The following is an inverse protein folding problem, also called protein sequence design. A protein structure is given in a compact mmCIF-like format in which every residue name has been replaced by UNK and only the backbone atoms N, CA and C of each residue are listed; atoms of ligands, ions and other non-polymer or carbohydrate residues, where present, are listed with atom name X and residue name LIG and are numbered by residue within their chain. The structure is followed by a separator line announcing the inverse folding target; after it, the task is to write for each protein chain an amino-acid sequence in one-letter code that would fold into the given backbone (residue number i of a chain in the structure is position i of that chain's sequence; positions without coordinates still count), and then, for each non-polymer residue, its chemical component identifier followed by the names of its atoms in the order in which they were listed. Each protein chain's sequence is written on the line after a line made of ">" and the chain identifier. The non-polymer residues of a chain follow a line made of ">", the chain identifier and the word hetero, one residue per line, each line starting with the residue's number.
data_IF_538469646955
#
_entry.id   IF_538469646955
#
_cell.length_a   1.000
_cell.length_b   1.000
_cell.length_c   1.000
_cell.angle_alpha   90.00
_cell.angle_beta   90.00
_cell.angle_gamma   90.00
#
_symmetry.space_group_name_H-M   'P 1'
#
loop_
_entity.id
_entity.type
_entity.pdbx_description
1 polymer ?
#
# COMPACT_ATOMS: atom_id res chain seq x y z
N UNK A 1 -10.59 7.56 11.66
CA UNK A 1 -11.04 6.96 13.36
C UNK A 1 -11.71 5.42 12.98
N UNK A 2 -10.73 4.55 13.36
CA UNK A 2 -11.53 3.32 13.87
C UNK A 2 -13.11 3.35 14.77
N UNK A 3 -14.22 2.73 14.55
CA UNK A 3 -15.04 3.23 14.88
C UNK A 3 -15.94 2.18 16.01
N UNK A 4 -14.98 1.82 16.46
CA UNK A 4 -14.80 0.54 17.33
C UNK A 4 -14.50 1.83 19.06
N UNK A 5 -13.81 2.42 18.60
CA UNK A 5 -12.32 3.30 19.58
C UNK A 5 -11.68 2.10 20.17
N UNK A 6 -11.11 0.85 19.13
CA UNK A 6 -10.50 0.11 19.44
C UNK A 6 -8.96 0.63 18.99
N UNK A 7 -8.58 1.43 17.99
CA UNK A 7 -7.21 2.10 17.66
C UNK A 7 -6.62 3.02 18.87
N UNK A 8 -5.32 2.17 19.14
CA UNK A 8 -4.74 2.61 20.54
C UNK A 8 -3.58 2.48 19.78
N UNK A 9 -2.82 4.04 19.67
CA UNK A 9 -1.77 4.44 19.15
C UNK A 9 -0.40 3.93 19.79
N UNK A 10 -0.33 3.26 20.97
CA UNK A 10 0.63 3.03 21.80
C UNK A 10 0.59 1.22 21.38
N UNK A 11 -0.68 0.78 21.16
CA UNK A 11 -0.58 -1.07 21.14
C UNK A 11 -0.09 -1.20 19.44
N UNK A 12 -0.24 -0.07 18.58
CA UNK A 12 -0.35 -0.13 17.43
C UNK A 12 1.56 0.25 16.80
N UNK A 13 1.77 1.12 17.76
CA UNK A 13 3.59 1.55 17.65
C UNK A 13 4.02 0.26 18.38
N UNK A 14 3.66 -0.81 19.35
CA UNK A 14 4.59 -1.50 20.18
C UNK A 14 4.37 -2.98 18.68
N UNK A 15 3.19 -3.10 18.15
CA UNK A 15 2.99 -3.48 16.65
C UNK A 15 3.84 -3.41 15.26
N UNK A 16 3.78 -2.06 15.42
CA UNK A 16 4.89 -1.75 14.33
C UNK A 16 6.55 -1.79 14.57
N UNK A 17 7.18 -2.28 15.87
CA UNK A 17 8.09 -2.19 16.42
C UNK A 17 8.65 -3.59 16.55
N UNK A 18 7.66 -4.36 16.92
CA UNK A 18 7.77 -5.57 16.68
C UNK A 18 8.03 -6.46 15.47
N UNK A 19 7.20 -5.60 14.73
CA UNK A 19 7.42 -6.05 12.95
C UNK A 19 8.96 -5.86 12.55
N UNK A 20 9.30 -4.36 13.04
CA UNK A 20 10.75 -3.64 12.36
C UNK A 20 11.52 -3.34 13.71
N UNK A 21 12.29 -4.53 14.21
CA UNK A 21 12.95 -4.53 15.35
C UNK A 21 14.28 -3.58 15.31
N UNK A 22 14.47 -2.98 14.16
CA UNK A 22 15.99 -2.05 13.89
C UNK A 22 15.50 -1.05 13.97
N UNK A 23 14.18 -0.83 14.08
CA UNK A 23 13.30 0.83 14.59
C UNK A 23 13.83 0.86 15.99
N UNK A 24 13.58 -0.35 16.68
CA UNK A 24 12.98 0.06 18.39
C UNK A 24 14.57 0.24 19.03
N UNK A 25 15.54 0.01 18.35
CA UNK A 25 16.99 0.81 19.13
C UNK A 25 16.84 2.38 18.90
N UNK A 26 16.07 2.51 18.29
CA UNK A 26 16.19 4.04 18.22
C UNK A 26 15.38 5.20 19.19
N UNK A 27 16.54 6.36 19.73
CA UNK A 27 16.26 6.87 20.61
C UNK A 27 14.16 6.98 20.62
N UNK A 28 14.20 8.01 19.77
CA UNK A 28 12.72 8.63 19.14
C UNK A 28 11.68 7.59 19.70
N UNK A 29 11.26 6.31 19.20
CA UNK A 29 11.14 5.43 19.19
C UNK A 29 10.48 4.61 21.05
N UNK A 30 12.27 4.63 21.31
CA UNK A 30 12.25 4.30 22.77
C UNK A 30 11.52 5.52 23.52
N UNK A 31 11.46 6.67 23.13
CA UNK A 31 11.38 8.15 24.10
C UNK A 31 9.18 7.59 23.86
N UNK A 32 8.79 7.09 22.39
CA UNK A 32 7.30 7.83 22.33
C UNK A 32 6.66 6.14 23.30
N UNK A 33 7.78 4.78 23.25
CA UNK A 33 7.36 3.87 23.79
C UNK A 33 7.03 4.37 25.36
N UNK A 34 7.73 4.79 25.59
CA UNK A 34 8.00 4.93 27.65
C UNK A 34 6.82 6.01 27.42
N UNK A 35 6.63 6.81 27.09
CA UNK A 35 5.16 7.85 26.60
C UNK A 35 4.22 6.99 27.04
N UNK A 36 3.58 5.89 26.25
CA UNK A 36 2.40 4.86 26.24
C UNK A 36 1.65 5.67 25.78
N UNK A 37 0.43 5.41 26.74
CA UNK A 37 -1.16 6.04 26.62
C UNK A 37 -0.96 7.45 26.06
N UNK A 38 -0.16 8.41 26.89
CA UNK A 38 -0.03 9.87 26.06
C UNK A 38 0.99 10.49 24.97
N UNK A 39 1.05 9.28 24.45
CA UNK A 39 1.28 9.85 22.77
C UNK A 39 -0.15 10.45 22.28
N UNK A 40 0.39 11.30 21.74
CA UNK A 40 -0.26 11.81 20.28
C UNK A 40 -0.12 11.65 18.90
N UNK A 41 -1.36 11.44 18.35
CA UNK A 41 -1.13 11.12 16.81
C UNK A 41 -0.10 11.72 16.13
N UNK A 42 -0.55 13.11 16.42
CA UNK A 42 0.74 14.49 15.36
C UNK A 42 1.59 13.69 16.31
N UNK A 43 2.20 13.37 17.34
CA UNK A 43 3.46 12.81 17.27
C UNK A 43 4.39 11.95 17.06
N UNK A 44 3.53 10.61 17.09
CA UNK A 44 3.52 9.54 15.79
C UNK A 44 3.74 9.93 14.69
N UNK A 45 3.10 10.66 13.72
CA UNK A 45 3.15 11.32 12.45
C UNK A 45 4.40 11.78 11.92
N UNK A 46 4.67 12.77 13.16
CA UNK A 46 5.99 13.27 12.63
C UNK A 46 7.46 12.41 12.87
N UNK A 47 7.33 11.25 13.25
CA UNK A 47 7.70 10.38 13.65
C UNK A 47 8.34 9.99 12.49
N UNK A 48 7.27 8.88 12.17
CA UNK A 48 6.98 8.32 11.43
C UNK A 48 6.79 8.87 9.67
N UNK A 49 6.74 10.16 9.85
CA UNK A 49 6.51 10.60 8.13
C UNK A 49 7.20 10.75 7.42
N UNK A 50 8.68 10.73 7.61
CA UNK A 50 9.63 10.25 5.96
C UNK A 50 10.04 8.88 6.69
N UNK A 51 10.23 7.95 7.46
CA UNK A 51 10.32 6.80 7.39
C UNK A 51 9.15 5.93 6.44
N UNK A 52 8.28 6.49 6.02
CA UNK A 52 7.11 5.55 5.16
C UNK A 52 7.67 5.66 4.04
N UNK A 53 8.61 6.48 3.18
CA UNK A 53 9.35 6.31 2.03
C UNK A 53 9.99 4.91 2.08
N UNK A 54 10.64 4.58 2.96
CA UNK A 54 11.78 4.15 2.92
C UNK A 54 10.95 2.41 2.85
N UNK A 55 11.49 1.57 1.50
CA UNK A 55 11.14 0.41 1.20
C UNK A 55 10.50 -0.54 2.30
N UNK A 56 11.40 -1.05 3.09
CA UNK A 56 10.87 -1.92 4.32
C UNK A 56 10.13 -1.83 4.70
N UNK A 57 9.61 -0.21 5.29
CA UNK A 57 9.24 0.01 6.35
C UNK A 57 7.58 0.77 5.75
N UNK A 58 7.50 1.12 4.44
CA UNK A 58 6.38 1.33 4.05
C UNK A 58 4.89 0.73 4.31
N UNK A 59 5.03 -0.85 3.68
CA UNK A 59 4.09 -1.91 4.17
C UNK A 59 3.56 -1.92 5.54
N UNK A 60 4.62 -2.10 6.70
CA UNK A 60 4.18 -2.60 8.00
C UNK A 60 3.35 -1.31 8.63
N UNK A 61 3.74 0.79 8.24
CA UNK A 61 3.82 1.10 8.85
C UNK A 61 2.44 1.52 8.34
N UNK A 62 2.27 1.50 7.01
CA UNK A 62 0.77 1.81 6.50
C UNK A 62 -0.37 0.42 6.95
N UNK A 63 -0.09 -0.63 7.45
CA UNK A 63 -0.70 -1.69 7.93
C UNK A 63 -1.08 -1.35 9.16
N UNK A 64 -0.09 -1.15 10.18
CA UNK A 64 -0.03 -0.50 11.52
C UNK A 64 -1.45 0.24 11.74
N UNK A 65 -0.96 1.41 11.26
CA UNK A 65 -1.11 3.41 11.30
C UNK A 65 -2.75 3.26 10.05
N UNK A 66 -3.08 2.36 9.79
CA UNK A 66 -4.16 2.54 8.48
C UNK A 66 -4.96 4.16 8.84
N UNK A 67 -5.45 4.24 10.27
CA UNK A 67 -6.51 4.89 10.55
C UNK A 67 -5.78 6.35 10.33
N UNK A 68 -4.30 6.58 10.62
CA UNK A 68 -3.67 7.55 10.46
C UNK A 68 -3.16 8.07 9.24
N UNK A 69 -3.00 6.69 8.11
CA UNK A 69 -1.81 6.70 6.79
C UNK A 69 -1.98 7.78 6.25
N UNK A 70 -3.52 8.90 6.10
CA UNK A 70 -3.58 9.66 5.56
C UNK A 70 -2.59 11.05 5.92
N UNK A 71 -2.64 11.17 7.15
CA UNK A 71 -1.50 11.94 7.95
C UNK A 71 -0.59 12.02 7.93
N UNK A 72 -0.43 11.11 7.51
CA UNK A 72 1.58 10.28 7.90
C UNK A 72 2.15 10.67 6.53
N UNK A 73 1.43 10.33 5.12
CA UNK A 73 1.47 10.15 3.88
C UNK A 73 0.94 11.90 3.27
N UNK A 74 0.61 12.28 4.07
CA UNK A 74 0.55 14.25 4.15
C UNK A 74 1.50 15.07 4.37
N UNK A 75 2.13 14.30 5.81
CA UNK A 75 3.35 14.77 6.33
C UNK A 75 4.50 14.16 5.22
N UNK A 76 4.57 13.36 4.56
CA UNK A 76 5.85 12.95 3.86
C UNK A 76 5.41 13.63 2.29
N UNK A 77 4.77 14.09 1.91
CA UNK A 77 4.17 15.12 0.47
C UNK A 77 4.69 16.33 1.17
N UNK A 78 4.60 16.28 2.43
CA UNK A 78 4.73 18.27 2.93
C UNK A 78 6.29 18.03 2.65
N UNK A 79 7.07 17.19 2.86
CA UNK A 79 8.40 17.09 3.32
C UNK A 79 9.17 17.33 2.54
N UNK A 80 8.90 16.05 0.95
CA UNK A 80 9.17 16.28 0.20
C UNK A 80 8.69 17.41 -1.19
N UNK A 81 7.98 18.05 -1.12
CA UNK A 81 7.68 19.93 -1.46
C UNK A 81 8.82 20.59 -1.11
N UNK A 82 9.77 20.33 -0.14
CA UNK A 82 10.62 21.16 0.56
C UNK A 82 11.94 20.32 -0.18
N UNK A 83 11.98 19.91 -1.01
CA UNK A 83 13.31 19.21 -1.96
C UNK A 83 13.50 19.96 -2.78
N UNK A 84 14.53 20.96 -3.26
CA UNK A 84 14.74 21.52 -4.34
C UNK A 84 14.83 21.30 -5.53
N UNK A 85 15.28 19.99 -5.95
CA UNK A 85 15.12 19.34 -7.01
C UNK A 85 14.60 17.29 -6.66
N UNK A 86 13.54 16.98 -7.18
CA UNK A 86 13.48 15.66 -7.41
C UNK A 86 13.76 15.41 -8.57
N UNK A 87 13.69 15.62 -9.94
CA UNK A 87 13.81 15.67 -11.01
C UNK A 87 15.41 15.06 -11.31
N UNK A 88 16.48 15.68 -11.15
CA UNK A 88 17.67 14.81 -11.19
C UNK A 88 18.66 14.42 -9.76
N UNK A 89 19.63 13.75 -10.24
CA UNK A 89 20.85 13.97 -9.09
C UNK A 89 21.85 14.82 -9.29
N UNK A 90 22.76 15.34 -8.32
CA UNK A 90 23.55 16.27 -8.87
C UNK A 90 24.71 15.71 -8.92
N UNK A 91 25.33 15.49 -10.54
CA UNK A 91 26.80 14.96 -10.02
C UNK A 91 27.48 15.73 -9.97
N UNK A 92 27.92 16.05 -8.42
CA UNK A 92 28.36 16.48 -7.38
C UNK A 92 30.19 15.88 -7.34
N UNK A 93 30.85 15.96 -8.39
CA UNK A 93 32.53 16.02 -7.88
C UNK A 93 32.61 14.73 -8.41
N UNK A 94 33.17 14.09 -9.13
CA UNK A 94 34.18 12.62 -9.35
C UNK A 94 35.39 12.36 -8.40
N UNK A 95 35.00 12.31 -6.75
CA UNK A 95 36.28 11.94 -6.50
C UNK A 95 35.38 11.15 -5.46
N UNK A 96 35.03 10.06 -5.43
CA UNK A 96 34.67 8.92 -4.58
C UNK A 96 34.23 7.91 -5.41
N UNK A 97 35.29 7.20 -5.55
CA UNK A 97 35.08 5.95 -6.66
C UNK A 97 34.67 4.78 -5.60
N UNK A 98 33.74 4.80 -5.26
CA UNK A 98 32.85 4.22 -4.37
C UNK A 98 32.38 3.20 -5.09
N UNK A 99 33.22 2.05 -5.88
CA UNK A 99 32.64 0.98 -6.93
C UNK A 99 31.88 -0.29 -6.04
N UNK A 100 30.74 0.36 -5.39
CA UNK A 100 29.80 -0.37 -5.25
C UNK A 100 28.01 0.18 -5.48
N UNK A 101 28.14 0.70 -7.20
CA UNK A 101 26.75 0.54 -7.46
C UNK A 101 26.00 -0.58 -7.35
N UNK A 102 25.58 -0.76 -6.41
CA UNK A 102 24.54 -2.45 -5.71
C UNK A 102 23.51 -1.94 -5.63
N UNK A 103 22.24 -3.01 -6.05
CA UNK A 103 21.21 -3.05 -5.53
C UNK A 103 20.61 -2.85 -4.10
N UNK A 104 21.76 -2.32 -3.33
CA UNK A 104 21.26 -2.40 -2.02
C UNK A 104 21.72 -1.04 -0.74
N UNK A 105 21.25 0.35 -1.67
CA UNK A 105 21.90 1.37 -1.49
C UNK A 105 21.32 2.31 -0.32
N UNK A 106 19.81 1.24 -0.36
CA UNK A 106 19.19 1.04 0.69
C UNK A 106 19.16 0.28 1.97
N UNK A 107 19.92 -0.28 1.86
CA UNK A 107 19.88 -1.61 2.69
C UNK A 107 21.36 -1.43 3.01
N UNK A 108 21.87 -0.29 2.92
CA UNK A 108 23.22 0.14 4.06
C UNK A 108 23.04 1.65 4.52
N UNK A 109 21.93 2.24 4.64
CA UNK A 109 21.81 3.42 5.42
C UNK A 109 22.14 2.67 6.79
N UNK A 110 22.68 4.05 7.62
CA UNK A 110 22.37 3.82 9.09
C UNK A 110 21.09 3.95 9.47
N UNK A 111 20.97 3.31 10.93
CA UNK A 111 19.47 3.33 11.11
C UNK A 111 19.24 4.71 11.53
N UNK A 112 20.15 5.81 11.95
CA UNK A 112 19.75 7.13 12.71
C UNK A 112 19.39 7.78 10.23
N UNK A 113 20.48 7.39 9.91
CA UNK A 113 19.85 8.02 8.20
C UNK A 113 18.63 7.43 7.98
N UNK A 114 18.03 6.24 8.14
CA UNK A 114 17.12 5.91 7.71
C UNK A 114 15.75 6.47 8.61
N UNK A 115 15.77 7.34 9.37
CA UNK A 115 14.93 8.16 10.01
C UNK A 115 14.89 9.81 9.04
N UNK A 116 16.20 10.07 8.63
CA UNK A 116 15.81 11.18 8.04
C UNK A 116 16.26 10.83 6.56
N UNK A 117 15.63 10.29 6.09
CA UNK A 117 15.94 9.70 4.64
C UNK A 117 15.61 10.58 3.86
N UNK A 118 14.46 11.74 3.95
CA UNK A 118 14.35 12.80 3.18
C UNK A 118 15.42 13.77 3.02
N UNK A 119 15.93 14.07 4.10
CA UNK A 119 17.02 15.27 4.44
C UNK A 119 18.03 14.45 3.81
N UNK A 120 18.77 13.06 4.11
CA UNK A 120 20.05 12.26 3.76
C UNK A 120 20.02 12.66 2.20
N UNK A 121 18.77 12.35 1.80
CA UNK A 121 19.27 11.94 -0.01
C UNK A 121 19.43 13.50 -0.48
N UNK A 122 18.65 14.60 0.23
CA UNK A 122 18.22 16.34 -0.20
C UNK A 122 20.00 16.70 -0.03
N UNK A 123 19.86 16.05 1.24
CA UNK A 123 21.74 16.91 1.26
C UNK A 123 22.85 16.14 0.44
N UNK A 124 22.69 15.02 -0.31
CA UNK A 124 23.41 14.20 -1.07
C UNK A 124 22.93 14.10 -2.86
N UNK A 125 21.84 15.69 -2.95
CA UNK A 125 22.23 15.61 -4.41
C UNK A 125 20.97 14.54 -4.74
N UNK A 126 20.47 13.45 -4.30
CA UNK A 126 20.08 12.19 -4.72
C UNK A 126 18.41 12.45 -5.00
N UNK A 127 18.17 13.73 -5.23
CA UNK A 127 16.75 13.75 -5.80
C UNK A 127 15.79 12.69 -6.56
N UNK A 128 16.58 12.64 -7.47
CA UNK A 128 15.99 11.37 -8.58
C UNK A 128 15.60 10.12 -8.11
N UNK A 129 16.97 9.85 -7.05
CA UNK A 129 16.92 8.60 -6.25
C UNK A 129 15.29 8.40 -5.47
N UNK A 130 15.92 9.37 -4.71
CA UNK A 130 14.56 10.08 -3.69
C UNK A 130 13.05 10.10 -3.88
N UNK A 131 12.79 10.84 -5.43
CA UNK A 131 11.27 10.62 -6.19
C UNK A 131 11.18 8.96 -6.35
N UNK A 132 11.98 8.00 -7.10
CA UNK A 132 11.51 6.84 -6.93
C UNK A 132 10.95 5.73 -5.97
N UNK A 133 12.23 6.01 -4.65
CA UNK A 133 11.44 5.47 -3.59
C UNK A 133 10.15 5.87 -2.96
N UNK A 134 9.86 7.21 -3.20
CA UNK A 134 8.47 8.19 -2.93
C UNK A 134 6.94 7.42 -3.82
N UNK A 135 8.00 6.99 -5.30
CA UNK A 135 6.95 6.54 -5.90
C UNK A 135 6.33 5.19 -5.55
N UNK A 136 7.54 4.32 -5.12
CA UNK A 136 7.02 2.76 -4.80
C UNK A 136 6.47 3.06 -3.93
N UNK A 137 7.04 3.76 -2.18
CA UNK A 137 6.28 3.99 -1.31
C UNK A 137 4.44 3.82 -1.41
N UNK A 138 4.57 5.49 -2.28
CA UNK A 138 3.07 5.69 -2.39
C UNK A 138 1.86 4.82 -3.50
N UNK A 139 3.03 4.24 -3.69
CA UNK A 139 2.19 2.98 -4.78
C UNK A 139 1.75 2.03 -3.63
N UNK A 140 2.58 1.73 -2.93
CA UNK A 140 2.34 0.49 -1.95
C UNK A 140 1.16 1.21 -0.85
N UNK A 141 1.51 2.17 -0.08
CA UNK A 141 0.41 2.47 0.35
C UNK A 141 -1.21 2.86 -0.18
N UNK A 142 -1.33 3.63 -1.42
CA UNK A 142 -2.34 3.37 -2.11
C UNK A 142 -3.10 2.21 -2.34
N UNK A 143 -1.98 0.88 -2.73
CA UNK A 143 -2.71 -0.23 -3.15
C UNK A 143 -3.49 -0.83 -1.30
N UNK A 144 -2.80 -0.55 -0.09
CA UNK A 144 -3.23 -0.55 1.32
C UNK A 144 -5.18 -0.06 1.10
N UNK A 145 -4.90 1.31 1.22
CA UNK A 145 -5.33 1.84 1.60
C UNK A 145 -6.05 3.25 0.22
N UNK A 146 -6.67 2.65 -0.27
CA UNK A 146 -7.58 3.28 -1.21
C UNK A 146 -7.83 4.84 -1.43
N UNK A 147 -8.00 5.56 -0.03
CA UNK A 147 -8.64 7.06 0.51
C UNK A 147 -7.48 7.55 0.11
N UNK A 148 -6.07 7.31 0.04
CA UNK A 148 -4.81 8.17 -0.10
C UNK A 148 -4.86 8.45 -1.27
N UNK A 149 -5.70 8.38 -2.25
CA UNK A 149 -5.24 8.52 -3.89
C UNK A 149 -5.11 10.28 -3.69
N UNK A 150 -5.93 10.93 -3.08
CA UNK A 150 -5.89 12.04 -3.33
C UNK A 150 -4.25 13.39 -2.69
N UNK A 151 -4.30 12.68 -1.83
CA UNK A 151 -2.57 12.87 -1.01
C UNK A 151 -1.72 12.58 -1.77
N UNK A 152 -1.92 11.20 -2.54
CA UNK A 152 -0.69 11.12 -4.20
C UNK A 152 -1.08 11.57 -4.98
N UNK A 153 -2.27 12.25 -5.16
CA UNK A 153 -2.29 12.92 -6.38
C UNK A 153 -1.62 14.43 -6.15
N UNK A 154 -1.68 14.96 -4.78
CA UNK A 154 -1.18 16.17 -4.18
C UNK A 154 0.39 16.15 -4.05
N UNK A 155 0.90 14.81 -3.95
CA UNK A 155 2.07 14.65 -4.31
C UNK A 155 2.95 14.88 -5.68
N UNK A 156 2.00 14.13 -6.59
CA UNK A 156 2.35 14.61 -8.21
C UNK A 156 1.63 15.78 -8.89
N UNK A 157 1.28 17.27 -8.31
CA UNK A 157 1.21 18.43 -8.29
C UNK A 157 2.58 18.86 -8.86
N UNK A 158 3.51 18.26 -7.85
CA UNK A 158 4.66 19.25 -7.87
C UNK A 158 6.24 18.10 -8.21
N UNK A 159 5.75 16.98 -8.52
CA UNK A 159 6.68 15.65 -8.61
C UNK A 159 6.67 15.63 -10.19
N UNK A 160 7.67 15.06 -10.64
CA UNK A 160 7.94 14.41 -12.01
C UNK A 160 6.68 13.24 -12.07
N UNK A 161 6.72 12.37 -13.19
CA UNK A 161 6.28 11.28 -13.34
C UNK A 161 7.29 10.27 -13.36
N UNK A 162 6.43 9.08 -12.46
CA UNK A 162 7.85 8.13 -12.24
C UNK A 162 8.84 7.41 -13.03
N UNK A 163 8.36 7.45 -14.18
CA UNK A 163 9.29 7.34 -15.30
C UNK A 163 10.10 8.41 -15.91
N UNK A 164 10.58 9.43 -14.54
CA UNK A 164 11.74 10.66 -15.24
C UNK A 164 12.76 10.36 -15.73
N UNK A 165 13.23 9.13 -14.85
CA UNK A 165 14.72 8.35 -15.12
C UNK A 165 14.95 8.57 -16.68
N UNK A 166 13.97 7.81 -17.43
CA UNK A 166 14.08 7.40 -18.60
C UNK A 166 14.44 8.71 -19.56
N UNK A 167 13.90 9.88 -19.24
CA UNK A 167 14.30 11.23 -19.96
C UNK A 167 15.73 11.73 -19.66
N UNK A 168 16.29 11.36 -18.89
CA UNK A 168 17.43 11.93 -18.64
C UNK A 168 18.61 10.98 -19.34
N UNK A 169 18.11 10.35 -20.06
CA UNK A 169 19.25 8.75 -20.65
C UNK A 169 19.38 9.32 -22.17
N UNK A 170 20.98 9.01 -22.70
CA UNK A 170 21.07 8.92 -23.50
C UNK A 170 21.52 7.96 -24.45
N UNK A 171 21.79 6.79 -24.20
CA UNK A 171 21.41 5.71 -24.60
C UNK A 171 21.08 4.26 -23.74
N UNK A 172 20.52 3.51 -24.95
CA UNK A 172 19.83 1.89 -23.84
C UNK A 172 20.97 1.31 -23.74
N UNK A 173 22.48 0.96 -24.56
CA UNK A 173 23.76 0.08 -23.66
C UNK A 173 23.89 0.65 -22.17
N UNK A 174 24.26 1.78 -21.94
CA UNK A 174 24.27 2.53 -21.13
C UNK A 174 22.94 2.23 -19.66
N UNK A 175 22.19 1.96 -19.79
CA UNK A 175 20.93 2.26 -19.31
C UNK A 175 20.85 0.60 -18.70
N UNK A 176 20.96 -0.46 -19.46
CA UNK A 176 21.44 -1.92 -19.42
C UNK A 176 22.17 -2.34 -18.23
N UNK A 177 23.30 -1.97 -18.71
CA UNK A 177 24.85 -1.95 -17.63
C UNK A 177 24.77 -1.45 -16.56
N UNK A 178 24.19 0.02 -16.44
CA UNK A 178 24.45 0.66 -14.90
C UNK A 178 23.34 0.69 -14.08
N UNK A 179 22.13 0.98 -15.02
CA UNK A 179 21.24 1.03 -14.10
C UNK A 179 19.68 0.18 -14.42
N UNK A 180 19.85 -1.32 -14.97
CA UNK A 180 18.59 -1.94 -15.23
C UNK A 180 18.04 -2.04 -14.09
N UNK A 181 18.17 -2.00 -12.50
CA UNK A 181 17.14 -2.11 -11.33
C UNK A 181 16.35 -0.99 -11.23
N UNK A 182 16.87 0.13 -11.54
CA UNK A 182 16.68 1.46 -11.53
C UNK A 182 15.14 1.97 -12.31
N UNK A 183 15.60 1.44 -13.45
CA UNK A 183 14.66 1.69 -14.75
C UNK A 183 13.78 0.56 -14.55
N UNK A 184 13.76 -0.70 -14.09
CA UNK A 184 12.58 -1.66 -13.98
C UNK A 184 11.62 -1.16 -12.69
N UNK A 185 11.91 -0.68 -11.74
CA UNK A 185 11.56 -0.04 -10.61
C UNK A 185 10.31 0.93 -11.30
N UNK A 186 11.22 1.54 -12.19
CA UNK A 186 10.48 2.71 -13.02
C UNK A 186 9.27 2.62 -13.85
N UNK A 187 9.26 1.65 -14.13
CA UNK A 187 8.38 0.83 -15.03
C UNK A 187 6.94 -0.01 -14.42
N UNK A 188 7.96 -0.86 -13.37
CA UNK A 188 6.96 -1.30 -12.95
C UNK A 188 5.66 -0.23 -11.57
N UNK A 189 6.76 0.38 -11.16
CA UNK A 189 5.67 1.54 -10.51
C UNK A 189 4.49 2.10 -11.56
N UNK A 190 5.18 2.64 -12.52
CA UNK A 190 4.49 3.08 -13.03
C UNK A 190 3.12 2.75 -13.96
N UNK A 191 3.43 1.08 -14.49
CA UNK A 191 2.48 0.53 -14.14
C UNK A 191 1.37 -0.07 -13.40
N UNK A 192 2.00 -0.22 -12.12
CA UNK A 192 1.09 -0.01 -10.67
C UNK A 192 -0.25 0.92 -10.29
N UNK A 193 0.58 1.81 -10.52
CA UNK A 193 -0.03 3.49 -10.38
C UNK A 193 -1.37 3.10 -11.50
N UNK A 194 -0.83 3.16 -12.95
CA UNK A 194 -1.91 2.90 -13.94
C UNK A 194 -3.09 2.04 -13.70
N UNK A 195 -2.53 0.64 -13.47
CA UNK A 195 -3.72 -0.43 -12.98
C UNK A 195 -4.52 0.26 -11.53
N UNK A 196 -4.24 1.03 -10.40
CA UNK A 196 -4.65 1.22 -9.40
C UNK A 196 -5.65 2.19 -9.63
N UNK A 197 -5.67 3.62 -10.87
CA UNK A 197 -6.38 4.49 -11.41
C UNK A 197 -6.37 4.99 -12.58
N UNK A 198 -6.65 3.82 -13.75
CA UNK A 198 -6.22 4.29 -15.07
C UNK A 198 -6.89 5.58 -16.03
N UNK A 199 -8.16 5.90 -14.93
CA UNK A 199 -8.25 7.15 -15.45
C UNK A 199 -7.83 8.54 -15.51
N UNK A 200 -7.12 8.08 -14.27
CA UNK A 200 -6.08 9.39 -14.13
C UNK A 200 -4.80 10.13 -14.11
N UNK A 201 -4.14 8.53 -13.79
CA UNK A 201 -2.86 8.85 -14.42
C UNK A 201 -2.70 8.60 -16.05
N UNK A 202 -3.49 8.17 -16.71
CA UNK A 202 -3.15 7.69 -18.09
C UNK A 202 -3.34 9.55 -18.86
N UNK A 203 -4.26 10.38 -18.22
CA UNK A 203 -4.24 11.55 -18.74
C UNK A 203 -3.53 12.82 -17.80
N UNK A 204 -3.22 12.24 -16.71
CA UNK A 204 -1.79 13.04 -15.81
C UNK A 204 -0.91 13.38 -16.41
N UNK A 205 -0.35 12.31 -16.92
CA UNK A 205 1.23 12.18 -17.50
C UNK A 205 1.57 12.08 -18.85
N UNK A 206 2.53 12.27 -19.72
CA UNK A 206 2.91 12.51 -20.76
C UNK A 206 4.02 11.15 -21.01
N UNK A 207 3.30 10.12 -21.35
CA UNK A 207 4.03 8.57 -21.46
C UNK A 207 4.99 9.08 -23.10
N UNK A 208 4.51 9.40 -23.65
CA UNK A 208 5.35 9.70 -25.12
C UNK A 208 7.09 8.68 -25.03
N UNK A 209 7.76 9.80 -24.02
CA UNK A 209 8.99 9.82 -23.47
C UNK A 209 9.54 7.86 -23.09
N UNK A 210 8.40 7.82 -22.51
CA UNK A 210 8.29 6.09 -22.12
C UNK A 210 8.38 5.48 -23.17
N UNK A 211 7.53 5.51 -23.82
CA UNK A 211 6.99 4.93 -25.49
C UNK A 211 7.87 4.49 -26.25
N UNK A 212 8.90 5.78 -26.77
CA UNK A 212 10.30 6.05 -27.42
C UNK A 212 11.14 4.92 -26.95
N UNK A 213 11.20 5.19 -25.53
CA UNK A 213 12.34 4.28 -25.06
C UNK A 213 12.08 2.38 -25.14
N UNK A 214 10.79 2.39 -25.11
CA UNK A 214 10.20 0.83 -24.94
C UNK A 214 9.96 0.52 -26.48
N UNK A 215 10.55 1.41 -27.69
CA UNK A 215 10.85 0.57 -28.65
C UNK A 215 12.18 0.57 -29.00
N UNK A 216 13.15 1.41 -28.23
CA UNK A 216 14.91 1.23 -28.80
C UNK A 216 14.95 -0.07 -28.00
N UNK A 217 14.36 -0.21 -26.44
CA UNK A 217 14.77 -1.32 -26.23
C UNK A 217 14.19 -2.83 -26.41
N UNK A 218 13.42 -2.62 -27.56
CA UNK A 218 12.40 -3.45 -27.91
C UNK A 218 13.10 -3.72 -29.36
N UNK A 219 13.88 -3.44 -30.34
CA UNK A 219 14.83 -3.05 -31.11
C UNK A 219 16.16 -3.64 -30.78
N UNK A 220 16.71 -3.37 -29.37
CA UNK A 220 17.91 -4.17 -29.00
C UNK A 220 17.41 -5.46 -28.56
N UNK A 221 16.53 -5.86 -27.92
CA UNK A 221 16.20 -7.02 -28.14
C UNK A 221 15.61 -7.98 -29.40
N UNK A 222 15.08 -7.51 -30.06
CA UNK A 222 15.57 -8.38 -31.62
C UNK A 222 16.54 -8.43 -32.14
N UNK A 223 17.39 -7.33 -31.73
CA UNK A 223 18.70 -7.50 -32.44
C UNK A 223 20.29 -8.48 -31.65
N UNK A 224 19.41 -8.72 -30.74
CA UNK A 224 20.86 -9.94 -29.82
C UNK A 224 20.18 -11.23 -30.38
N UNK A 225 21.56 -12.13 -30.44
CA UNK A 225 21.45 -13.27 -30.85
C UNK A 225 21.94 -14.08 -29.30
N UNK A 226 21.95 -13.79 -28.41
CA UNK A 226 22.10 -13.86 -27.24
C UNK A 226 20.93 -13.83 -26.14
N UNK A 227 20.96 -14.60 -25.40
CA UNK A 227 19.96 -15.06 -24.06
C UNK A 227 19.32 -13.43 -23.65
N UNK A 228 18.34 -12.89 -23.63
CA UNK A 228 18.21 -11.46 -23.05
C UNK A 228 18.48 -10.98 -21.78
N UNK A 229 18.80 -10.06 -21.20
CA UNK A 229 19.01 -9.93 -19.20
C UNK A 229 17.49 -9.82 -19.12
N UNK A 230 16.82 -10.86 -18.19
CA UNK A 230 15.45 -10.70 -17.41
C UNK A 230 14.96 -9.70 -17.28
N UNK A 231 16.41 -8.48 -16.67
CA UNK A 231 15.37 -7.41 -16.51
C UNK A 231 15.07 -6.42 -17.05
N UNK A 232 15.91 -6.57 -18.80
CA UNK A 232 15.13 -5.86 -19.75
C UNK A 232 13.75 -6.67 -20.72
N UNK A 233 13.48 -8.17 -20.29
CA UNK A 233 12.36 -8.47 -21.04
C UNK A 233 11.39 -7.95 -20.34
N UNK A 234 11.61 -7.75 -18.88
CA UNK A 234 10.47 -7.09 -17.85
C UNK A 234 10.56 -5.67 -18.39
N UNK A 235 10.90 -5.18 -18.56
CA UNK A 235 11.06 -3.37 -18.40
C UNK A 235 10.21 -3.93 -20.03
N UNK A 236 10.47 -4.41 -21.26
CA UNK A 236 9.91 -4.36 -22.77
C UNK A 236 8.53 -5.08 -22.35
N UNK A 237 7.85 -5.53 -21.45
CA UNK A 237 6.83 -6.68 -20.94
C UNK A 237 5.81 -5.61 -20.47
N UNK A 238 6.37 -5.09 -19.37
CA UNK A 238 5.54 -3.74 -18.59
C UNK A 238 5.29 -2.87 -19.57
N UNK A 239 6.17 -2.52 -20.55
CA UNK A 239 5.93 -1.30 -21.41
C UNK A 239 4.90 -1.52 -22.34
N UNK A 240 4.43 -2.73 -23.04
CA UNK A 240 3.88 -3.57 -23.90
C UNK A 240 2.03 -3.32 -22.83
N UNK A 241 2.72 -3.61 -21.67
CA UNK A 241 0.87 -3.79 -20.96
C UNK A 241 0.93 -2.60 -20.66
N UNK A 242 1.46 -1.37 -20.27
CA UNK A 242 0.93 0.21 -20.13
C UNK A 242 0.50 0.76 -21.38
N UNK A 243 1.31 0.24 -22.60
CA UNK A 243 0.74 0.78 -23.92
C UNK A 243 -0.69 0.14 -24.20
N UNK A 244 -0.66 -0.95 -24.01
CA UNK A 244 -2.28 -1.87 -23.88
C UNK A 244 -3.11 -1.10 -23.03
N UNK A 245 -2.83 -0.92 -21.87
CA UNK A 245 -4.26 0.25 -21.55
C UNK A 245 -4.15 1.92 -21.72
N UNK A 246 -3.06 2.29 -22.16
CA UNK A 246 -3.51 3.27 -22.76
C UNK A 246 -4.02 3.73 -23.90
N UNK A 247 -3.53 2.79 -24.96
CA UNK A 247 -4.25 2.68 -26.13
C UNK A 247 -5.41 1.92 -26.79
N UNK A 248 -5.51 0.67 -25.58
CA UNK A 248 -7.03 -0.07 -25.74
C UNK A 248 -6.92 -0.90 -26.09
N UNK A 249 -5.48 -1.52 -26.57
CA UNK A 249 -4.86 -2.76 -27.70
C UNK A 249 -6.36 -3.60 -27.25
N UNK A 250 -5.98 -4.74 -27.97
CA UNK A 250 -6.96 -6.14 -28.05
C UNK A 250 -5.85 -6.79 -28.08
N UNK A 251 -6.13 -8.28 -27.92
CA UNK A 251 -4.95 -9.48 -27.51
C UNK A 251 -4.27 -9.92 -29.11
N UNK A 252 -4.41 -9.22 -29.99
CA UNK A 252 -4.11 -9.57 -31.36
C UNK A 252 -3.32 -8.16 -31.76
N UNK A 253 -3.30 -7.22 -31.44
CA UNK A 253 -2.47 -6.45 -31.21
C UNK A 253 -0.99 -6.78 -30.25
N UNK A 254 -1.52 -6.74 -29.11
CA UNK A 254 -0.14 -6.98 -28.28
C UNK A 254 0.60 -8.50 -28.60
N UNK A 255 0.20 -9.20 -29.40
CA UNK A 255 0.66 -10.43 -30.34
C UNK A 255 1.99 -9.91 -31.44
N UNK A 256 1.15 -8.51 -31.52
CA UNK A 256 2.58 -7.90 -32.76
C UNK A 256 3.68 -7.41 -32.20
N UNK A 257 3.64 -7.23 -30.50
CA UNK A 257 5.04 -7.03 -30.26
C UNK A 257 6.03 -8.19 -30.44
N UNK A 258 5.88 -9.61 -30.84
CA UNK A 258 6.71 -10.48 -30.97
C UNK A 258 7.44 -10.86 -29.51
N UNK A 259 7.49 -10.68 -28.40
CA UNK A 259 7.71 -11.68 -27.33
C UNK A 259 7.30 -12.99 -27.40
N UNK A 260 8.19 -13.88 -27.21
CA UNK A 260 8.46 -15.06 -27.26
C UNK A 260 7.09 -15.62 -26.08
N UNK A 261 6.54 -16.13 -25.90
CA UNK A 261 5.32 -16.90 -25.34
C UNK A 261 5.15 -17.07 -23.94
N UNK A 262 6.70 -17.88 -23.85
CA UNK A 262 7.40 -17.97 -22.70
C UNK A 262 8.33 -17.12 -21.27
N UNK A 263 8.56 -16.44 -22.72
CA UNK A 263 9.41 -15.18 -22.01
C UNK A 263 7.84 -14.10 -21.30
N UNK A 264 7.44 -14.05 -22.23
CA UNK A 264 6.30 -13.21 -21.50
C UNK A 264 5.10 -13.75 -20.54
N UNK A 265 4.98 -15.04 -20.51
CA UNK A 265 4.55 -15.74 -18.90
C UNK A 265 5.55 -15.75 -18.22
N UNK A 266 6.66 -15.57 -18.17
CA UNK A 266 7.85 -15.77 -17.34
C UNK A 266 7.80 -14.02 -16.84
N UNK A 267 7.86 -13.16 -17.23
CA UNK A 267 6.99 -12.09 -16.93
C UNK A 267 6.37 -11.51 -16.16
N UNK A 268 5.03 -12.01 -16.55
CA UNK A 268 3.70 -12.36 -15.99
C UNK A 268 4.11 -12.97 -14.43
N UNK A 269 4.58 -13.62 -14.61
CA UNK A 269 5.13 -14.73 -13.28
C UNK A 269 5.82 -13.30 -12.24
N UNK A 270 6.70 -13.13 -12.40
CA UNK A 270 7.89 -12.14 -11.98
C UNK A 270 6.57 -10.55 -11.48
N UNK A 271 5.86 -10.28 -12.47
CA UNK A 271 4.95 -9.26 -12.03
C UNK A 271 3.92 -9.35 -11.01
N UNK A 272 2.99 -10.93 -10.76
CA UNK A 272 2.49 -11.35 -9.91
C UNK A 272 3.27 -11.32 -8.65
N UNK A 273 4.12 -11.66 -8.58
CA UNK A 273 5.33 -11.60 -7.58
C UNK A 273 5.52 -10.87 -6.86
N UNK A 274 6.02 -9.80 -7.38
CA UNK A 274 6.23 -8.10 -7.39
C UNK A 274 4.99 -7.32 -6.84
N UNK A 275 3.59 -7.75 -7.39
CA UNK A 275 2.56 -6.82 -7.04
C UNK A 275 1.83 -7.86 -5.55
N UNK A 276 2.30 -9.04 -5.30
CA UNK A 276 1.99 -9.64 -3.96
C UNK A 276 2.44 -9.14 -3.08
N UNK A 277 3.25 -8.08 -3.09
CA UNK A 277 4.19 -7.62 -1.61
C UNK A 277 2.89 -7.22 -0.81
N UNK A 278 2.35 -6.63 -0.89
CA UNK A 278 0.57 -5.96 -0.19
C UNK A 278 -0.02 -6.16 0.26
N UNK A 279 -0.57 -8.30 -0.81
CA UNK A 279 -1.44 -8.85 -0.31
C UNK A 279 -1.28 -9.32 1.01
N UNK A 280 -0.27 -10.22 1.29
CA UNK A 280 -0.06 -10.47 2.61
C UNK A 280 -0.37 -9.68 3.53
N UNK A 281 -0.02 -8.31 3.50
CA UNK A 281 -0.54 -7.51 4.53
C UNK A 281 -2.09 -7.25 4.68
N UNK A 282 -2.80 -7.16 3.49
CA UNK A 282 -4.26 -7.12 3.36
C UNK A 282 -4.77 -8.62 3.80
N UNK A 283 -4.40 -9.30 3.89
CA UNK A 283 -4.91 -10.97 4.32
C UNK A 283 -4.59 -10.83 5.71
N UNK A 284 -3.66 -10.57 6.25
CA UNK A 284 -3.46 -10.42 7.66
C UNK A 284 -4.06 -9.76 8.79
N UNK A 285 -4.64 -8.39 8.29
CA UNK A 285 -6.05 -7.52 8.49
C UNK A 285 -7.43 -8.44 8.59
N UNK A 286 -7.65 -9.50 8.28
CA UNK A 286 -8.83 -10.59 8.01
C UNK A 286 -8.24 -11.83 9.41
N UNK A 287 -7.16 -12.06 9.72
CA UNK A 287 -7.06 -13.01 10.37
C UNK A 287 -6.50 -12.51 11.96
N UNK A 288 -6.84 -11.14 11.79
CA UNK A 288 -6.47 -10.29 13.50
C UNK A 288 -7.43 -10.80 14.29
N UNK A 289 -8.09 -11.65 14.49
CA UNK A 289 -9.36 -11.49 15.45
C UNK A 289 -9.11 -12.47 16.51
N UNK A 290 -8.43 -11.93 17.60
CA UNK A 290 -8.95 -12.08 18.83
C UNK A 290 -8.30 -11.13 20.24
N UNK A 291 -8.15 -9.86 20.12
CA UNK A 291 -7.67 -10.00 21.75
C UNK A 291 -9.18 -10.72 22.79
N UNK A 292 -8.57 -11.69 23.78
CA UNK A 292 -8.67 -11.80 24.79
C UNK A 292 -8.22 -10.74 25.64
N UNK A 293 -9.70 -10.09 25.95
CA UNK A 293 -9.41 -8.76 27.31
C UNK A 293 -9.27 -9.84 28.60
N UNK A 294 -7.71 -10.21 28.89
CA UNK A 294 -7.28 -10.74 29.98
C UNK A 294 -6.78 -9.49 31.11
N UNK A 295 -7.70 -8.90 31.12
CA UNK A 295 -7.42 -7.94 32.46
C UNK A 295 -8.22 -8.67 33.62
N UNK A 296 -6.93 -9.07 34.95
CA UNK A 296 -7.15 -9.40 35.60
C UNK A 296 -8.04 -10.73 36.35
N UNK A 297 -6.84 -11.70 36.56
CA UNK A 297 -6.75 -11.72 38.24
C UNK A 297 -5.53 -12.35 38.39
N UNK A 298 -5.07 -11.64 39.40
CA UNK A 298 -3.65 -11.79 40.16
C UNK A 298 -2.98 -13.48 40.76
N UNK A 299 -1.89 -13.39 40.48
CA UNK A 299 -1.20 -14.71 41.04
C UNK A 299 -0.67 -15.71 40.37
N UNK A 300 0.36 -15.82 40.28
CA UNK A 300 1.41 -17.12 40.07
C UNK A 300 2.35 -17.15 39.22
N UNK A 301 3.32 -16.83 38.97
CA UNK A 301 4.55 -17.12 38.07
C UNK A 301 4.49 -18.35 37.24
N UNK A 302 4.78 -18.41 35.90
CA UNK A 302 6.16 -19.66 35.40
C UNK A 302 6.14 -18.57 34.16
N UNK A 303 7.66 -18.34 34.11
CA UNK A 303 7.16 -17.77 31.85
C UNK A 303 7.18 -19.18 31.12
N UNK A 304 6.65 -18.65 30.06
CA UNK A 304 7.23 -19.14 28.91
C UNK A 304 6.68 -18.23 27.57
N UNK A 305 7.87 -18.12 26.94
CA UNK A 305 7.96 -17.03 25.97
C UNK A 305 7.19 -18.06 24.83
N UNK A 306 6.40 -17.29 24.13
CA UNK A 306 6.24 -18.19 22.63
C UNK A 306 5.94 -16.67 22.11
N UNK A 307 7.03 -15.90 20.94
CA UNK A 307 6.58 -15.53 19.95
C UNK A 307 6.45 -17.02 18.69
N UNK A 308 4.78 -16.39 18.41
CA UNK A 308 5.01 -17.42 16.78
C UNK A 308 5.43 -16.40 16.06
N UNK A 309 6.40 -16.76 15.43
CA UNK A 309 7.70 -16.77 14.45
C UNK A 309 6.31 -17.50 13.35
N UNK A 310 6.16 -16.86 12.39
CA UNK A 310 5.91 -17.15 11.30
C UNK A 310 6.54 -17.50 10.19
N UNK A 311 7.41 -18.15 10.40
CA UNK A 311 8.15 -18.63 9.25
C UNK A 311 7.58 -20.15 8.89
N UNK A 312 7.55 -19.94 7.59
CA UNK A 312 7.24 -20.90 6.53
C UNK A 312 6.66 -22.46 6.42
N UNK A 313 5.77 -22.83 5.94
CA UNK A 313 5.66 -23.80 4.87
C UNK A 313 4.29 -24.02 4.78
N UNK A 314 4.10 -25.19 3.59
CA UNK A 314 3.26 -26.26 3.70
C UNK A 314 1.70 -26.45 3.53
N UNK A 315 1.42 -25.93 2.55
CA UNK A 315 -0.40 -26.31 2.42
C UNK A 315 -0.25 -27.92 3.07
N UNK A 316 -1.46 -28.09 3.63
CA UNK A 316 -2.49 -29.29 3.76
C UNK A 316 -3.81 -28.58 4.36
N UNK A 317 -4.84 -29.07 3.52
CA UNK A 317 -6.20 -28.95 4.31
C UNK A 317 -6.38 -28.34 5.96
N UNK A 318 -7.72 -27.20 5.93
CA UNK A 318 -8.80 -27.59 6.59
C UNK A 318 -9.63 -26.57 6.17
N UNK A 319 -10.53 -27.19 6.21
CA UNK A 319 -12.00 -26.07 5.75
C UNK A 319 -12.22 -25.43 7.24
N UNK A 320 -12.72 -24.26 6.79
CA UNK A 320 -12.74 -22.97 8.10
C UNK A 320 -13.76 -23.48 8.71
N UNK A 321 -14.04 -24.75 9.67
CA UNK A 321 -15.81 -24.94 10.13
C UNK A 321 -15.78 -23.45 10.89
N UNK A 322 -16.67 -22.80 11.02
CA UNK A 322 -17.23 -21.74 11.69
C UNK A 322 -18.36 -22.08 12.14
N UNK A 323 -17.85 -22.23 13.56
CA UNK A 323 -18.48 -22.87 15.58
C UNK A 323 -17.51 -22.79 15.99
N UNK A 324 -17.66 -21.92 17.11
CA UNK A 324 -17.41 -21.04 18.13
C UNK A 324 -17.60 -20.12 18.69
N UNK A 325 -18.50 -19.09 18.46
CA UNK A 325 -18.22 -18.47 19.44
C UNK A 325 -20.39 -18.14 19.93
N UNK A 326 -20.16 -18.93 21.13
CA UNK A 326 -21.16 -19.31 21.96
C UNK A 326 -20.34 -19.97 23.36
N UNK A 327 -20.06 -19.07 24.54
CA UNK A 327 -20.61 -18.21 25.55
C UNK A 327 -19.91 -17.28 25.64
N UNK A 328 -20.63 -15.99 26.14
CA UNK A 328 -20.54 -15.23 27.45
C UNK A 328 -21.43 -13.99 27.89
N UNK A 329 -22.13 -14.51 28.76
CA UNK A 329 -22.60 -14.22 30.24
C UNK A 329 -23.41 -12.60 30.00
N UNK A 330 -24.75 -12.80 28.95
CA UNK A 330 -25.57 -11.72 28.95
C UNK A 330 -26.15 -11.57 30.93
N UNK A 331 -26.55 -10.76 31.74
CA UNK A 331 -26.50 -10.37 32.51
C UNK A 331 -26.04 -9.10 32.75
N UNK A 332 -26.50 -8.01 32.95
CA UNK A 332 -26.43 -6.78 33.82
C UNK A 332 -26.16 -5.37 32.76
N UNK A 333 -26.37 -4.73 32.15
CA UNK A 333 -26.18 -3.80 31.99
C UNK A 333 -26.29 -3.28 30.91
N UNK A 334 -27.91 -2.92 30.59
CA UNK A 334 -28.75 -1.59 29.36
C UNK A 334 -27.68 -0.29 29.02
N UNK A 335 -26.84 -0.25 28.03
CA UNK A 335 -26.24 0.49 27.53
C UNK A 335 -26.94 1.19 26.76
N UNK A 336 -27.87 1.79 26.72
CA UNK A 336 -28.78 2.42 25.89
C UNK A 336 -28.20 4.15 25.30
N UNK A 337 -27.52 4.24 24.25
CA UNK A 337 -26.91 4.80 23.72
C UNK A 337 -27.91 5.54 23.45
N UNK A 338 -28.00 6.94 23.90
CA UNK A 338 -28.83 8.36 22.84
C UNK A 338 -28.22 8.49 22.31
N UNK A 339 -28.62 8.96 20.73
CA UNK A 339 -27.83 10.00 19.74
C UNK A 339 -29.51 10.74 19.65
N UNK A 340 -28.94 12.01 19.69
CA UNK A 340 -30.33 13.52 19.33
C UNK A 340 -30.63 13.21 17.70
N UNK A 341 -32.01 13.69 17.84
CA UNK A 341 -32.44 13.65 16.40
C UNK A 341 -33.00 12.19 15.67
N UNK A 342 -33.99 11.80 16.64
CA UNK A 342 -35.08 11.14 15.31
C UNK A 342 -35.44 9.80 15.11
N UNK A 343 -34.69 8.82 15.43
CA UNK A 343 -35.21 7.22 15.19
C UNK A 343 -33.87 7.00 15.87
N UNK A 344 -33.51 5.85 16.94
CA UNK A 344 -33.05 4.59 17.66
C UNK A 344 -32.97 4.03 16.35
N UNK A 345 -31.55 3.66 15.65
CA UNK A 345 -30.89 2.36 15.01
C UNK A 345 -30.50 1.71 16.41
N UNK A 346 -31.11 0.69 16.26
CA UNK A 346 -30.53 -0.75 17.22
C UNK A 346 -29.85 -1.13 16.58
N UNK A 347 -29.09 -1.45 17.49
CA UNK A 347 -27.63 -2.06 16.46
C UNK A 347 -27.80 -3.40 17.37
N UNK A 348 -28.36 -4.34 16.27
CA UNK A 348 -28.29 -5.97 17.10
C UNK A 348 -27.12 -6.70 16.67
N UNK A 349 -26.69 -7.34 17.36
CA UNK A 349 -25.46 -8.30 17.21
C UNK A 349 -25.28 -9.10 15.24
N UNK A 350 -26.91 -9.41 15.18
CA UNK A 350 -27.05 -9.50 13.47
C UNK A 350 -26.48 -8.47 13.11
N UNK A 351 -27.04 -7.72 13.23
CA UNK A 351 -27.19 -5.96 12.29
C UNK A 351 -25.52 -5.30 12.10
N UNK A 352 -24.75 -5.78 13.28
CA UNK A 352 -23.39 -5.66 13.49
C UNK A 352 -22.85 -6.52 12.33
N UNK A 353 -22.63 -7.60 12.21
CA UNK A 353 -22.39 -8.55 11.27
C UNK A 353 -22.67 -8.37 9.79
N UNK A 354 -23.62 -7.83 9.57
CA UNK A 354 -23.83 -7.48 8.08
C UNK A 354 -23.31 -6.27 7.74
N UNK A 355 -23.19 -4.97 8.62
CA UNK A 355 -22.79 -3.87 8.86
C UNK A 355 -21.37 -3.83 8.78
N UNK A 356 -20.64 -5.16 9.23
CA UNK A 356 -19.29 -5.01 9.04
C UNK A 356 -19.06 -5.68 7.67
N UNK A 357 -19.63 -6.52 7.09
CA UNK A 357 -19.85 -7.45 5.58
C UNK A 357 -20.03 -6.00 4.81
N UNK A 358 -21.13 -5.30 4.88
CA UNK A 358 -21.39 -4.62 3.86
C UNK A 358 -20.11 -3.17 3.94
N UNK A 359 -19.82 -3.10 4.67
CA UNK A 359 -18.55 -1.95 5.60
C UNK A 359 -17.36 -2.50 4.17
N UNK A 360 -16.74 -3.95 4.82
CA UNK A 360 -16.05 -4.28 3.98
C UNK A 360 -15.89 -4.37 2.53
N UNK A 361 -17.19 -4.70 1.77
CA UNK A 361 -17.00 -4.56 0.41
C UNK A 361 -17.13 -3.23 -0.07
N UNK A 362 -17.85 -2.37 0.90
CA UNK A 362 -18.12 -1.08 0.14
C UNK A 362 -16.46 -0.44 0.02
N UNK A 363 -16.02 -0.68 1.09
CA UNK A 363 -14.52 -0.69 1.53
C UNK A 363 -13.38 -0.93 0.15
N UNK A 364 -13.91 -1.85 -0.68
CA UNK A 364 -13.18 -2.68 -1.66
C UNK A 364 -14.21 -2.11 -3.21
N UNK A 365 -14.75 -1.55 -3.10
CA UNK A 365 -15.45 -0.94 -4.32
C UNK A 365 -16.41 -2.31 -4.49
N UNK A 366 -16.58 -3.30 -4.21
CA UNK A 366 -17.32 -4.23 -4.56
C UNK A 366 -19.23 -4.08 -4.16
N UNK A 367 -19.86 -4.43 -5.20
CA UNK A 367 -21.12 -4.51 -5.13
C UNK A 367 -21.56 -5.33 -4.18
N UNK A 368 -22.30 -5.02 -3.64
CA UNK A 368 -23.17 -5.97 -2.84
C UNK A 368 -24.24 -5.91 -2.80
N UNK A 369 -25.47 -7.45 -2.68
CA UNK A 369 -26.71 -7.36 -2.59
C UNK A 369 -27.17 -8.10 -1.35
N UNK A 370 -27.74 -7.13 -1.01
CA UNK A 370 -28.35 -6.72 0.89
C UNK A 370 -29.82 -7.73 0.33
N UNK A 371 -30.43 -9.12 0.70
CA UNK A 371 -31.39 -9.39 0.81
C UNK A 371 -31.76 -9.66 2.20
N UNK A 372 -33.04 -9.95 2.31
CA UNK A 372 -34.06 -10.48 3.62
C UNK A 372 -35.53 -9.89 3.96
N UNK A 373 -35.73 -10.35 4.68
CA UNK A 373 -37.71 -10.30 4.99
C UNK A 373 -37.79 -8.80 5.07
N UNK A 374 -39.17 -8.45 4.49
CA UNK A 374 -39.24 -6.87 4.37
C UNK A 374 -39.26 -6.49 6.10
N UNK A 375 -39.21 -4.83 6.21
CA UNK A 375 -39.27 -4.61 7.80
C UNK A 375 -37.61 -4.91 8.80
N UNK A 376 -36.30 -5.73 7.84
CA UNK A 376 -35.55 -6.40 8.51
C UNK A 376 -34.31 -5.20 8.47
N UNK A 377 -34.71 -3.76 8.30
CA UNK A 377 -33.94 -2.60 8.60
C UNK A 377 -32.73 -2.64 7.41
N UNK A 378 -32.72 -3.02 6.48
CA UNK A 378 -32.17 -3.30 4.97
C UNK A 378 -31.68 -1.72 4.95
N UNK A 379 -32.64 -1.17 4.72
CA UNK A 379 -32.31 0.38 4.21
C UNK A 379 -32.16 1.08 5.02
N UNK A 380 -32.52 0.98 6.25
CA UNK A 380 -32.03 1.66 7.50
C UNK A 380 -30.33 1.42 7.67
N UNK A 381 -29.87 0.20 7.08
CA UNK A 381 -28.31 0.05 7.42
C UNK A 381 -27.49 0.70 6.57
N UNK A 382 -27.97 0.75 5.05
CA UNK A 382 -27.85 1.01 4.30
C UNK A 382 -27.59 3.10 4.24
N UNK A 383 -28.78 3.29 4.42
CA UNK A 383 -29.12 4.81 4.81
C UNK A 383 -27.82 5.66 6.12
N UNK A 384 -28.00 4.39 6.99
CA UNK A 384 -26.66 5.11 8.14
C UNK A 384 -25.40 5.12 7.72
N UNK A 385 -25.07 4.17 6.85
CA UNK A 385 -23.75 3.80 5.95
C UNK A 385 -23.54 5.05 5.36
N UNK A 386 -24.84 5.43 4.47
CA UNK A 386 -24.33 6.89 3.57
C UNK A 386 -24.02 8.29 4.43
N UNK A 387 -24.74 8.41 5.69
CA UNK A 387 -25.17 9.13 6.64
C UNK A 387 -23.28 9.69 6.88
N UNK A 388 -22.83 8.11 7.75
CA UNK A 388 -21.55 8.14 8.37
C UNK A 388 -20.79 8.43 7.01
N UNK A 389 -20.54 8.22 5.98
CA UNK A 389 -19.77 8.70 4.93
C UNK A 389 -20.14 10.15 4.11
N UNK A 390 -20.47 10.62 4.46
CA UNK A 390 -20.89 12.32 3.97
C UNK A 390 -20.95 12.61 2.71
N UNK A 391 -21.92 11.76 1.65
CA UNK A 391 -22.09 11.99 0.59
C UNK A 391 -20.95 11.78 -0.96
N UNK A 392 -19.61 10.97 -0.41
CA UNK A 392 -18.73 11.16 -0.94
C UNK A 392 -18.57 10.07 -2.12
N UNK A 393 -19.47 8.38 -1.71
CA UNK A 393 -19.48 7.57 -2.30
C UNK A 393 -21.07 7.36 -3.06
N UNK A 394 -21.16 7.46 -3.99
CA UNK A 394 -22.29 7.34 -4.88
C UNK A 394 -23.31 5.86 -4.41
N UNK A 395 -23.67 5.80 -3.52
CA UNK A 395 -24.29 4.57 -3.21
C UNK A 395 -25.88 4.61 -4.04
N UNK A 396 -25.56 3.73 -5.24
CA UNK A 396 -26.56 3.61 -5.94
C UNK A 396 -27.48 2.25 -5.18
N UNK A 397 -28.95 2.64 -4.67
CA UNK A 397 -29.53 1.73 -4.33
C UNK A 397 -31.07 0.81 -4.99
N UNK A 398 -30.89 0.14 -5.84
CA UNK A 398 -32.15 -0.62 -7.03
C UNK A 398 -33.10 -1.45 -5.96
N UNK A 399 -34.49 -1.34 -5.69
CA UNK A 399 -35.06 -2.16 -4.97
C UNK A 399 -35.22 -3.23 -6.51
N UNK A 400 -34.92 -4.45 -5.97
CA UNK A 400 -35.51 -5.42 -6.43
C UNK A 400 -36.55 -5.81 -5.63
N UNK A 401 -37.96 -6.05 -6.27
CA UNK A 401 -38.68 -6.83 -6.28
C UNK A 401 -38.87 -8.25 -6.57
N UNK A 402 -38.77 -9.53 -5.79
CA UNK A 402 -38.83 -10.27 -6.70
C UNK A 402 -39.82 -11.22 -6.63
N UNK A 403 -40.39 -10.77 -7.63
CA UNK A 403 -42.43 -11.25 -7.54
C UNK A 403 -42.12 -13.07 -7.35
N UNK A 404 -42.27 -14.30 -6.70
CA UNK A 404 -42.72 -14.93 -7.11
C UNK A 404 -43.59 -15.27 -7.45
N UNK A 405 -43.85 -15.53 -8.65
CA UNK A 405 -45.67 -15.74 -9.52
C UNK A 405 -45.58 -17.77 -8.76
#
# INVERSE_FOLDING_TARGET
>A
MSFDGSFCVDYELQRFLSRCPELASIPQFDYLLKKGDKVTEDELVNAVGEIVIHPKYTIPLVGCFRPLARKIVDRAVSLLSLVPNLRCNDDGDLMEVDQEDNPGEVGDLDIEDTIHIIDVYAKRGKGLKLHELACLAFCRAHDLVRSLLRSVLGYFEFAPPPFERFRQRKSVMEAVVLDGAGLLNAVRVSYRLLLAETEVFATMWDWSCLLDDISQFHDYYLGKNEEPNRSVCDIIWCGIRILSILLKLNDRAIAKFKLCSQEACSCLLRWEEYYQDVALEKAAWYLESSHENNHDLAGGSMGLNQCRTLQSSSFDSLVPSSSTILENGLLKGDKKMTWDCGKPFILTSAMQKSYEMVFLAFSQRWPVLLYGPAGAGKTALISKLAELHGGRGTLFVAPCEINNQ
#
